data_IF_569745056987
#
_entry.id   IF_569745056987
#
_cell.length_a   1.000
_cell.length_b   1.000
_cell.length_c   1.000
_cell.angle_alpha   90.00
_cell.angle_beta   90.00
_cell.angle_gamma   90.00
#
_symmetry.space_group_name_H-M   'P 1'
#
loop_
_entity.id
_entity.type
_entity.pdbx_description
1 polymer ?
#
# COMPACT_ATOMS: atom_id res chain seq x y z
N UNK A 1 -10.01 -32.49 -11.04
CA UNK A 1 -10.16 -31.07 -12.04
C UNK A 1 -8.82 -30.54 -10.78
N UNK A 2 -7.68 -30.33 -11.69
CA UNK A 2 -6.91 -29.65 -11.25
C UNK A 2 -7.24 -28.03 -12.01
N UNK A 3 -7.82 -26.95 -10.46
CA UNK A 3 -8.11 -25.88 -11.08
C UNK A 3 -6.65 -25.01 -11.57
N UNK A 4 -6.45 -24.51 -12.31
CA UNK A 4 -5.33 -24.00 -12.90
C UNK A 4 -5.23 -22.67 -12.57
N UNK A 5 -3.76 -22.04 -12.32
CA UNK A 5 -3.52 -20.94 -11.46
C UNK A 5 -4.03 -19.84 -12.11
N UNK A 6 -4.88 -18.62 -11.97
CA UNK A 6 -5.59 -17.43 -12.81
C UNK A 6 -4.49 -16.21 -12.31
N UNK A 7 -3.39 -15.90 -13.87
CA UNK A 7 -2.48 -15.02 -13.63
C UNK A 7 -3.17 -14.00 -14.06
N UNK A 8 -3.47 -12.37 -13.39
CA UNK A 8 -3.27 -11.65 -14.46
C UNK A 8 -3.20 -10.33 -13.42
N UNK A 9 -3.18 -9.32 -14.14
CA UNK A 9 -3.13 -7.83 -13.06
C UNK A 9 -3.79 -7.18 -13.11
N UNK A 10 -3.62 -6.25 -11.18
CA UNK A 10 -4.80 -5.44 -10.97
C UNK A 10 -4.58 -3.77 -10.87
N UNK A 11 -5.30 -3.24 -11.33
CA UNK A 11 -5.17 -1.71 -11.74
C UNK A 11 -4.30 -0.86 -12.91
N UNK A 12 -4.11 -0.06 -13.27
CA UNK A 12 -3.05 0.60 -14.05
C UNK A 12 -2.58 1.84 -13.61
N UNK A 13 -2.06 2.74 -14.71
CA UNK A 13 -1.31 3.80 -14.52
C UNK A 13 -1.80 5.39 -13.92
N UNK A 14 -3.63 4.58 -14.08
CA UNK A 14 -4.48 5.80 -13.30
C UNK A 14 -3.96 5.99 -12.18
N UNK A 15 -3.49 4.99 -10.94
CA UNK A 15 -3.51 4.34 -10.00
C UNK A 15 -2.09 4.79 -9.71
N UNK A 16 -1.53 3.63 -10.52
CA UNK A 16 0.05 2.95 -9.89
C UNK A 16 0.88 4.04 -10.63
N UNK A 17 1.13 4.66 -10.22
CA UNK A 17 2.11 6.09 -9.92
C UNK A 17 3.27 6.30 -9.31
N UNK A 18 4.68 6.48 -9.95
CA UNK A 18 5.49 7.05 -8.75
C UNK A 18 4.84 8.74 -9.33
N UNK A 19 5.81 8.93 -8.00
CA UNK A 19 6.18 10.44 -7.16
C UNK A 19 5.99 11.49 -8.02
N UNK A 20 6.32 12.72 -8.12
CA UNK A 20 6.14 13.81 -9.24
C UNK A 20 7.30 14.26 -8.92
N UNK A 21 8.36 14.06 -7.92
CA UNK A 21 9.84 13.71 -8.20
C UNK A 21 10.78 13.15 -9.16
N UNK A 22 10.12 12.36 -9.61
CA UNK A 22 11.14 11.15 -10.79
C UNK A 22 10.54 12.21 -11.86
N UNK A 23 11.52 11.94 -12.56
CA UNK A 23 11.95 12.86 -13.94
C UNK A 23 12.77 11.90 -14.85
N UNK A 24 12.38 11.67 -15.93
CA UNK A 24 11.18 11.58 -16.59
C UNK A 24 10.15 10.67 -15.49
N UNK A 25 9.00 11.03 -15.85
CA UNK A 25 7.86 10.20 -15.47
C UNK A 25 7.91 8.80 -15.87
N UNK A 26 8.66 8.07 -16.09
CA UNK A 26 8.69 6.25 -16.24
C UNK A 26 7.73 5.81 -15.71
N UNK A 27 6.87 5.49 -14.45
CA UNK A 27 6.29 4.98 -13.45
C UNK A 27 6.92 4.04 -13.20
N UNK A 28 7.87 3.98 -12.51
CA UNK A 28 9.11 2.68 -12.09
C UNK A 28 8.95 2.67 -10.65
N UNK A 29 8.97 1.90 -10.04
CA UNK A 29 9.91 2.06 -8.42
C UNK A 29 8.79 2.46 -7.63
N UNK A 30 7.49 2.19 -7.56
CA UNK A 30 6.20 2.73 -7.09
C UNK A 30 5.73 2.38 -5.30
N UNK A 31 6.33 1.12 -5.39
CA UNK A 31 5.48 0.47 -3.89
C UNK A 31 7.50 -1.12 -4.16
N UNK A 32 7.76 -0.70 -2.94
CA UNK A 32 8.86 -1.92 -2.48
C UNK A 32 8.58 -2.85 -1.83
N UNK A 33 6.94 -3.26 -1.34
CA UNK A 33 6.93 -4.33 -0.40
C UNK A 33 5.34 -4.24 -0.03
N UNK A 34 5.18 -4.63 1.30
CA UNK A 34 3.47 -4.73 1.28
C UNK A 34 3.69 -5.54 2.77
N UNK A 35 2.03 -5.46 3.52
CA UNK A 35 2.51 -6.40 4.65
C UNK A 35 0.19 -6.69 4.28
N UNK A 36 -0.12 -7.61 4.99
CA UNK A 36 -1.43 -8.26 5.11
C UNK A 36 -2.26 -7.55 6.46
N UNK A 37 -3.05 -7.28 5.97
CA UNK A 37 -3.91 -7.38 7.43
C UNK A 37 -4.27 -8.41 8.44
N UNK A 38 -4.24 -8.67 9.63
CA UNK A 38 -4.33 -9.87 10.19
C UNK A 38 -5.85 -10.82 9.75
N UNK A 39 -7.14 -10.30 9.24
CA UNK A 39 -7.80 -10.67 8.48
C UNK A 39 -7.54 -11.38 7.08
N UNK A 40 -6.12 -10.70 6.34
CA UNK A 40 -5.98 -11.39 5.10
C UNK A 40 -7.13 -10.36 3.93
N UNK A 41 -7.84 -9.70 4.05
CA UNK A 41 -8.76 -8.78 3.43
C UNK A 41 -8.22 -7.91 3.04
N UNK A 42 -7.12 -6.88 3.94
CA UNK A 42 -6.77 -5.70 2.71
C UNK A 42 -5.14 -5.99 2.77
N UNK A 43 -4.50 -6.09 1.73
CA UNK A 43 -2.80 -5.80 1.60
C UNK A 43 -2.66 -4.73 1.53
N UNK A 44 -1.82 -4.16 2.13
CA UNK A 44 -1.08 -2.17 1.89
C UNK A 44 0.22 -2.33 1.41
N UNK A 45 0.43 -1.66 0.34
CA UNK A 45 2.21 -1.63 -0.19
C UNK A 45 3.02 -0.35 0.34
N UNK A 46 3.89 -0.33 0.55
CA UNK A 46 4.37 1.09 1.36
C UNK A 46 5.24 1.70 0.28
N UNK A 47 5.16 3.07 0.28
CA UNK A 47 5.78 3.71 -0.66
C UNK A 47 7.13 4.07 -0.51
N UNK A 48 7.82 3.37 -1.93
CA UNK A 48 8.85 3.73 -2.46
C UNK A 48 9.17 5.14 -3.08
N UNK A 49 8.69 5.15 -3.98
CA UNK A 49 8.64 6.50 -4.87
C UNK A 49 7.19 7.25 -5.42
N UNK A 50 6.18 6.43 -5.01
CA UNK A 50 5.07 6.88 -5.06
C UNK A 50 4.57 7.68 -3.67
N UNK A 51 3.96 8.89 -3.94
CA UNK A 51 3.54 8.90 -2.94
C UNK A 51 2.68 9.04 -1.52
N UNK A 52 1.46 8.35 -1.95
CA UNK A 52 0.74 7.55 -0.91
C UNK A 52 0.70 5.82 -0.55
N UNK A 53 0.45 5.42 0.50
CA UNK A 53 0.16 3.62 0.60
C UNK A 53 -1.16 3.06 -0.32
N UNK A 54 -0.53 1.95 -1.15
CA UNK A 54 -1.72 1.64 -1.75
C UNK A 54 -2.45 0.55 -1.10
N UNK A 55 -3.71 0.59 -0.52
CA UNK A 55 -4.34 -0.68 -0.41
C UNK A 55 -4.74 -1.35 -1.39
N UNK A 56 -4.69 -2.67 -1.61
CA UNK A 56 -5.24 -3.54 -2.16
C UNK A 56 -6.67 -4.65 -1.30
N UNK A 57 -7.77 -4.67 -1.82
CA UNK A 57 -8.63 -5.53 -1.75
C UNK A 57 -8.49 -6.78 -2.16
N UNK A 58 -8.34 -8.02 -1.57
CA UNK A 58 -7.67 -9.12 -1.54
C UNK A 58 -8.76 -10.04 -2.12
N UNK A 59 -10.32 -10.05 -1.98
CA UNK A 59 -11.36 -9.99 -2.08
C UNK A 59 -11.69 -9.50 -3.77
N UNK A 60 -11.92 -8.17 -3.56
CA UNK A 60 -12.71 -7.31 -4.70
C UNK A 60 -11.45 -6.99 -6.09
N UNK A 61 -10.18 -7.17 -6.03
CA UNK A 61 -9.42 -7.02 -7.01
C UNK A 61 -9.36 -5.41 -6.95
N UNK A 62 -9.88 -4.58 -6.12
CA UNK A 62 -9.67 -3.14 -6.07
C UNK A 62 -8.26 -2.58 -5.68
N UNK A 63 -8.27 -1.42 -5.76
CA UNK A 63 -6.83 -0.81 -5.84
C UNK A 63 -7.60 0.53 -4.96
N UNK A 64 -6.63 1.10 -3.62
CA UNK A 64 -7.20 2.40 -3.47
C UNK A 64 -5.87 3.19 -2.75
N UNK A 65 -6.07 4.37 -2.77
CA UNK A 65 -4.82 5.38 -2.48
C UNK A 65 -5.19 5.89 -1.09
N UNK A 66 -4.30 5.84 0.28
CA UNK A 66 -4.79 5.72 1.31
C UNK A 66 -3.59 6.95 2.01
N UNK A 67 -4.04 7.87 2.62
CA UNK A 67 -3.06 8.52 3.55
C UNK A 67 -3.00 9.72 3.43
N UNK A 68 -2.12 10.71 3.63
CA UNK A 68 -1.66 12.05 3.36
C UNK A 68 -0.44 11.37 2.07
N UNK A 69 -0.40 12.73 1.54
CA UNK A 69 1.12 12.60 0.49
C UNK A 69 2.20 12.81 1.03
N UNK A 70 3.13 11.57 1.04
CA UNK A 70 4.50 11.65 1.22
C UNK A 70 5.54 11.75 0.33
N UNK A 71 5.70 13.30 0.22
CA UNK A 71 6.45 13.83 -0.78
C UNK A 71 8.07 13.82 -0.31
N UNK A 72 8.80 12.83 0.81
CA UNK A 72 9.99 13.26 0.76
C UNK A 72 11.33 11.90 -0.37
N UNK A 73 10.59 12.33 -1.74
CA UNK A 73 11.05 11.71 -2.75
C UNK A 73 10.92 10.42 -2.48
N UNK A 74 12.19 9.77 -3.11
CA UNK A 74 12.81 8.36 -3.62
C UNK A 74 13.09 7.43 -2.60
N UNK A 75 12.75 6.14 -2.91
CA UNK A 75 13.25 5.14 -2.18
C UNK A 75 12.63 5.51 -0.61
N UNK A 76 11.21 6.17 0.11
CA UNK A 76 11.17 6.01 1.00
C UNK A 76 11.21 4.96 2.10
N UNK A 77 10.58 3.98 1.97
CA UNK A 77 10.00 2.83 3.15
C UNK A 77 10.65 1.21 1.84
N UNK A 78 11.20 0.46 2.44
CA UNK A 78 11.78 -0.84 1.80
C UNK A 78 11.15 -1.83 2.57
N UNK A 79 10.25 -2.75 2.36
CA UNK A 79 9.39 -3.89 3.30
C UNK A 79 8.41 -3.23 4.28
N UNK A 80 8.31 -4.36 5.08
CA UNK A 80 7.50 -3.74 6.29
C UNK A 80 6.95 -5.41 6.85
N UNK A 81 5.70 -5.12 7.88
CA UNK A 81 5.77 -6.24 8.76
C UNK A 81 4.10 -5.59 9.44
N UNK A 82 3.18 -6.90 9.83
CA UNK A 82 1.76 -6.28 10.80
C UNK A 82 2.52 -7.11 11.71
N UNK A 83 2.18 -5.87 12.73
CA UNK A 83 2.49 -5.98 14.33
C UNK A 83 1.32 -6.74 15.09
N UNK A 84 1.66 -7.27 16.12
CA UNK A 84 0.79 -7.29 16.64
C UNK A 84 -0.27 -6.69 17.42
N UNK A 85 -0.34 -5.69 17.57
CA UNK A 85 -1.41 -4.77 17.69
C UNK A 85 -2.15 -4.66 16.14
N UNK A 86 -2.05 -5.30 14.94
CA UNK A 86 -3.08 -4.98 14.01
C UNK A 86 -2.81 -4.14 12.75
N UNK A 87 -1.32 -3.49 13.34
CA UNK A 87 -0.64 -1.99 12.56
C UNK A 87 -0.03 -2.66 11.48
N UNK A 88 0.13 -2.17 10.77
CA UNK A 88 1.36 -2.74 9.32
C UNK A 88 3.01 -1.39 10.28
N UNK A 89 3.83 -1.73 9.56
CA UNK A 89 4.84 -1.13 9.85
C UNK A 89 5.66 -1.04 8.62
N UNK A 90 5.95 0.16 8.38
CA UNK A 90 6.78 0.39 6.55
C UNK A 90 8.37 0.46 7.00
N UNK A 91 9.20 -0.25 6.88
CA UNK A 91 10.70 -0.23 7.28
C UNK A 91 10.95 1.44 6.60
N UNK A 92 11.92 2.19 6.78
CA UNK A 92 12.19 3.23 6.04
C UNK A 92 13.96 2.95 5.81
N UNK A 93 13.90 3.25 4.36
CA UNK A 93 15.10 3.51 3.91
C UNK A 93 15.84 4.49 4.16
N UNK A 94 14.81 5.67 3.19
CA UNK A 94 15.25 7.19 3.17
C UNK A 94 14.05 8.24 3.97
N UNK A 95 13.34 7.52 4.32
CA UNK A 95 12.10 8.29 5.01
C UNK A 95 12.92 8.79 6.55
N UNK A 96 12.91 9.96 7.25
CA UNK A 96 13.12 10.47 8.46
C UNK A 96 12.09 9.68 9.78
N UNK A 97 11.00 8.94 9.65
CA UNK A 97 10.31 8.17 10.27
C UNK A 97 9.93 6.42 9.89
N UNK A 98 9.61 5.36 10.50
CA UNK A 98 8.74 4.56 10.57
C UNK A 98 7.32 4.87 10.39
N UNK A 99 6.91 4.12 8.67
CA UNK A 99 5.60 4.54 7.99
C UNK A 99 4.76 3.48 9.16
N UNK A 100 3.64 4.08 9.85
CA UNK A 100 3.03 3.14 10.41
C UNK A 100 1.15 3.40 9.92
N UNK A 101 0.79 2.60 9.65
CA UNK A 101 -0.37 2.28 9.35
C UNK A 101 -1.63 1.28 9.99
N UNK A 102 -2.67 2.15 10.88
CA UNK A 102 -3.65 1.67 10.86
C UNK A 102 -5.00 1.29 10.26
N UNK A 103 -5.44 -0.04 10.06
CA UNK A 103 -6.27 -0.51 9.04
C UNK A 103 -7.74 -0.10 10.13
N UNK A 104 -8.75 0.35 9.70
CA UNK A 104 -10.03 0.71 9.84
C UNK A 104 -10.65 -0.87 9.88
N UNK A 105 -11.29 -1.36 11.09
CA UNK A 105 -12.40 -2.45 11.05
C UNK A 105 -13.59 -1.75 10.52
N UNK A 106 -13.85 -2.64 9.54
CA UNK A 106 -15.44 -2.11 8.90
C UNK A 106 -16.68 -2.04 10.01
N UNK A 107 -16.00 -2.89 11.32
CA UNK A 107 -17.63 -2.54 12.46
C UNK A 107 -17.24 -1.18 13.07
N UNK A 108 -16.39 -0.11 12.73
CA UNK A 108 -16.53 1.25 12.72
C UNK A 108 -17.20 2.13 12.24
N UNK A 109 -18.19 1.35 11.45
CA UNK A 109 -19.22 2.17 10.50
C UNK A 109 -20.47 2.40 11.17
N UNK A 110 -20.90 2.03 12.17
CA UNK A 110 -22.18 2.77 12.51
C UNK A 110 -21.98 4.30 13.63
N UNK A 111 -21.56 5.06 12.67
CA UNK A 111 -22.00 6.65 12.89
C UNK A 111 -23.77 6.75 13.32
N UNK A 112 -23.94 6.53 14.21
CA UNK A 112 -25.65 6.50 14.79
C UNK A 112 -25.45 8.45 14.80
N UNK A 113 -26.19 8.56 13.78
CA UNK A 113 -26.74 9.80 13.61
C UNK A 113 -26.39 11.41 12.84
#
# INVERSE_FOLDING_TARGET
NCSNNHVYTIGDSSILKSGRHRIPQDNRYKYLGGALTNDGRYAFLFPCDAEQVLRIDCVEDTLSLVGPLLLEGENKFQNGFVGRDGALYGIPQRSCGVLRIVPRSESDGEDHV
#
